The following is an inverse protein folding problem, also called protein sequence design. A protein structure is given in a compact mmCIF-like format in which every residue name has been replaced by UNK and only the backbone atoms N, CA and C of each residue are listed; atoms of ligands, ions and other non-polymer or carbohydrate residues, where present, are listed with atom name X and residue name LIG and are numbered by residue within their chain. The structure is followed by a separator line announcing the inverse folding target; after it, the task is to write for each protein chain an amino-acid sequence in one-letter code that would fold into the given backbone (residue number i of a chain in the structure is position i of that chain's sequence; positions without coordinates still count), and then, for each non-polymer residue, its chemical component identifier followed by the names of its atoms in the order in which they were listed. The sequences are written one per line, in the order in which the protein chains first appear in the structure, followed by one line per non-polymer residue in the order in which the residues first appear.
data_IF_907069541973
#
_entry.id   IF_907069541973
#
_cell.length_a   1.000
_cell.length_b   1.000
_cell.length_c   1.000
_cell.angle_alpha   90.00
_cell.angle_beta   90.00
_cell.angle_gamma   90.00
#
_symmetry.space_group_name_H-M   'P 1'
#
loop_
_entity.id
_entity.type
_entity.pdbx_description
1 polymer ?
#
# COMPACT_ATOMS: atom_id res chain seq x y z
N UNK A 1 -8.40 -11.31 -2.44
CA UNK A 1 -8.42 -10.35 -2.94
C UNK A 1 -7.62 -9.98 -4.57
N UNK A 2 -8.18 -8.80 -4.79
CA UNK A 2 -7.08 -8.20 -6.18
C UNK A 2 -6.18 -6.77 -5.48
N UNK A 3 -5.42 -6.76 -6.45
CA UNK A 3 -4.51 -5.92 -6.56
C UNK A 3 -5.32 -3.95 -6.48
N UNK A 4 -6.63 -4.42 -7.34
CA UNK A 4 -7.66 -3.28 -7.67
C UNK A 4 -8.70 -3.29 -6.28
N UNK A 5 -8.75 -3.83 -5.41
CA UNK A 5 -9.64 -4.19 -4.36
C UNK A 5 -8.22 -3.16 -3.20
N UNK A 6 -7.56 -3.85 -3.23
CA UNK A 6 -6.12 -2.75 -2.34
C UNK A 6 -5.86 -1.58 -2.79
N UNK A 7 -5.97 -1.07 -3.83
CA UNK A 7 -6.11 0.39 -4.13
C UNK A 7 -7.54 1.26 -4.04
N UNK A 8 -8.91 0.51 -4.16
CA UNK A 8 -9.63 0.81 -3.35
C UNK A 8 -9.50 1.45 -1.87
N UNK A 9 -9.41 -0.11 -1.35
CA UNK A 9 -8.84 0.00 0.31
C UNK A 9 -8.19 1.34 0.88
N UNK A 10 -7.09 1.01 0.12
CA UNK A 10 -6.07 2.31 0.18
C UNK A 10 -6.94 3.81 -0.14
N UNK A 11 -7.39 4.14 -1.10
CA UNK A 11 -8.15 5.37 -1.39
C UNK A 11 -8.94 5.64 -0.08
N UNK A 12 -9.74 4.33 0.20
CA UNK A 12 -10.78 5.01 1.20
C UNK A 12 -10.19 4.79 2.58
N UNK A 13 -9.03 4.70 2.79
CA UNK A 13 -8.41 4.72 4.18
C UNK A 13 -7.64 5.99 4.09
N UNK A 14 -7.09 6.38 2.95
CA UNK A 14 -6.84 7.98 2.91
C UNK A 14 -8.33 8.68 3.22
N UNK A 15 -9.34 8.76 2.73
CA UNK A 15 -10.31 9.63 3.15
C UNK A 15 -10.85 9.55 4.88
N UNK A 16 -10.54 8.20 5.43
CA UNK A 16 -11.03 8.20 6.43
C UNK A 16 -10.00 8.90 7.28
N UNK A 17 -8.56 8.83 7.15
CA UNK A 17 -7.65 9.18 7.41
C UNK A 17 -7.88 11.14 7.57
N UNK A 18 -8.29 11.50 6.64
CA UNK A 18 -8.52 12.74 6.43
C UNK A 18 -9.65 13.40 6.76
N UNK A 19 -10.80 12.69 7.42
CA UNK A 19 -11.92 13.03 8.14
C UNK A 19 -11.73 12.80 9.40
N UNK A 20 -10.45 12.73 9.52
CA UNK A 20 -10.31 11.72 11.45
C UNK A 20 -10.14 10.69 11.98
N UNK A 21 -11.17 9.74 10.81
CA UNK A 21 -11.64 8.26 11.34
C UNK A 21 -10.25 7.48 11.42
N UNK A 22 -9.52 7.76 12.66
CA UNK A 22 -8.07 7.09 12.65
C UNK A 22 -8.28 5.68 12.57
N UNK A 23 -9.03 4.99 13.59
CA UNK A 23 -9.41 3.62 13.79
C UNK A 23 -9.77 2.90 12.78
N UNK A 24 -10.54 3.56 11.78
CA UNK A 24 -10.89 2.77 10.49
C UNK A 24 -10.21 3.23 9.43
N UNK A 25 -9.30 4.30 8.96
CA UNK A 25 -8.57 4.45 8.15
C UNK A 25 -7.42 3.12 8.58
N UNK A 26 -6.71 2.49 9.70
CA UNK A 26 -5.88 1.93 10.16
C UNK A 26 -6.35 0.61 9.68
N UNK A 27 -8.07 0.16 9.86
CA UNK A 27 -8.24 -1.23 9.49
C UNK A 27 -8.29 -0.87 7.61
N UNK A 28 -8.86 0.16 6.80
CA UNK A 28 -8.32 0.15 5.75
C UNK A 28 -6.87 0.31 4.62
N UNK A 29 -6.60 0.40 5.41
CA UNK A 29 -4.67 0.25 5.20
C UNK A 29 -4.65 -1.07 5.60
N UNK A 30 -4.99 -1.58 6.74
CA UNK A 30 -4.42 -2.81 7.22
C UNK A 30 -4.91 -3.75 5.97
N UNK A 31 -5.78 -4.21 5.73
CA UNK A 31 -6.95 -4.70 4.05
C UNK A 31 -6.31 -4.69 3.07
N UNK A 32 -5.89 -2.76 2.83
CA UNK A 32 -4.84 -2.74 1.62
C UNK A 32 -3.46 -3.76 1.66
N UNK A 33 -3.02 -3.63 2.86
CA UNK A 33 -1.93 -4.65 2.56
C UNK A 33 -2.08 -5.74 2.10
N UNK A 34 -3.25 -6.42 3.46
CA UNK A 34 -2.84 -7.93 2.74
C UNK A 34 -3.71 -8.14 1.37
N UNK A 35 -4.39 -7.51 0.70
CA UNK A 35 -4.49 -7.60 -0.76
C UNK A 35 -2.96 -6.99 -1.75
N UNK A 36 -2.03 -6.05 -1.79
CA UNK A 36 -0.97 -5.95 -1.93
C UNK A 36 -0.10 -7.22 -2.05
N UNK A 37 -0.29 -7.67 -0.21
CA UNK A 37 0.73 -8.95 0.11
C UNK A 37 0.16 -9.72 -1.01
N UNK A 38 -1.02 -10.62 -0.74
CA UNK A 38 -1.16 -11.63 -1.91
C UNK A 38 -1.16 -11.32 -3.26
N UNK A 39 -0.90 -10.28 -3.66
CA UNK A 39 -1.13 -9.75 -4.96
C UNK A 39 0.01 -10.26 -5.77
N UNK A 40 1.69 -9.97 -4.31
CA UNK A 40 2.68 -10.18 -4.81
C UNK A 40 3.16 -11.61 -5.01
N UNK A 41 2.85 -12.07 -4.11
CA UNK A 41 2.32 -13.77 -3.86
C UNK A 41 2.12 -14.23 -4.82
N UNK A 42 0.86 -13.74 -5.84
CA UNK A 42 0.43 -14.50 -6.73
C UNK A 42 1.42 -14.46 -7.64
N UNK A 43 2.13 -13.10 -7.76
CA UNK A 43 3.12 -13.11 -8.90
C UNK A 43 4.16 -13.41 -8.61
N UNK A 44 4.71 -14.27 -6.97
CA UNK A 44 5.86 -15.09 -7.03
C UNK A 44 5.38 -16.24 -7.17
N UNK A 45 4.63 -16.93 -7.28
CA UNK A 45 4.33 -18.42 -7.54
C UNK A 45 4.23 -18.75 -9.08
N UNK A 46 4.55 -18.10 -9.71
CA UNK A 46 4.48 -18.10 -11.19
C UNK A 46 5.68 -17.75 -11.61
N UNK A 47 6.94 -18.39 -11.75
CA UNK A 47 8.61 -18.23 -11.67
C UNK A 47 8.47 -17.87 -13.24
N UNK A 48 7.93 -18.43 -14.07
CA UNK A 48 7.94 -18.36 -15.72
C UNK A 48 7.01 -17.82 -16.80
N UNK A 49 6.16 -16.39 -16.36
CA UNK A 49 5.38 -15.77 -17.40
C UNK A 49 6.34 -15.92 -18.81
N UNK A 50 5.33 -16.01 -19.50
CA UNK A 50 5.69 -16.46 -21.12
C UNK A 50 6.58 -15.29 -21.49
N UNK A 51 7.64 -15.07 -21.61
CA UNK A 51 8.65 -14.04 -22.43
C UNK A 51 8.46 -12.59 -22.63
N UNK A 52 7.07 -12.41 -23.15
CA UNK A 52 6.46 -11.57 -23.20
C UNK A 52 6.06 -10.37 -22.31
N UNK A 53 5.81 -10.83 -21.15
CA UNK A 53 5.25 -10.76 -19.98
C UNK A 53 6.24 -10.61 -18.36
N UNK A 54 7.37 -11.22 -18.69
CA UNK A 54 8.19 -11.25 -17.49
C UNK A 54 8.48 -9.61 -16.73
N UNK A 55 8.87 -8.55 -17.82
CA UNK A 55 8.67 -7.21 -17.38
C UNK A 55 7.74 -6.60 -16.92
N UNK A 56 6.35 -7.14 -17.29
CA UNK A 56 4.87 -6.60 -16.61
C UNK A 56 5.16 -7.39 -15.30
N UNK A 57 5.24 -8.71 -15.15
CA UNK A 57 5.12 -9.32 -13.83
C UNK A 57 6.46 -8.65 -12.75
N UNK A 58 7.38 -8.26 -13.19
CA UNK A 58 8.34 -7.42 -12.04
C UNK A 58 8.09 -6.22 -12.08
N UNK A 59 7.07 -5.98 -12.85
CA UNK A 59 6.53 -4.42 -12.62
C UNK A 59 5.64 -4.22 -11.96
N UNK A 60 4.70 -5.12 -12.08
CA UNK A 60 3.49 -5.36 -11.26
C UNK A 60 4.28 -5.97 -9.64
N UNK A 61 4.61 -6.58 -9.70
CA UNK A 61 5.81 -7.28 -8.09
C UNK A 61 6.35 -6.24 -7.40
N UNK A 62 6.79 -5.21 -8.25
CA UNK A 62 7.88 -3.64 -7.80
C UNK A 62 6.44 -2.65 -6.88
N UNK A 63 5.31 -2.99 -7.91
CA UNK A 63 4.35 -2.24 -7.48
C UNK A 63 3.46 -2.50 -6.22
N UNK A 64 3.37 -3.79 -6.27
CA UNK A 64 2.66 -4.30 -4.96
C UNK A 64 3.32 -4.43 -3.86
N UNK A 65 4.72 -4.31 -3.95
CA UNK A 65 5.44 -4.35 -2.88
C UNK A 65 5.65 -2.46 -1.57
N UNK A 66 5.50 -1.97 -2.95
CA UNK A 66 5.83 -0.51 -2.98
C UNK A 66 4.34 0.11 -2.24
N UNK A 67 3.09 -0.38 -3.03
CA UNK A 67 1.86 -0.10 -2.14
C UNK A 67 1.39 -1.03 -0.90
N UNK A 68 2.18 -2.21 -0.42
CA UNK A 68 2.05 -2.67 0.54
C UNK A 68 3.17 -2.09 1.50
N UNK A 69 4.27 -1.43 1.02
CA UNK A 69 5.08 -0.53 2.01
C UNK A 69 3.96 0.97 2.49
N UNK A 70 3.60 1.49 1.32
CA UNK A 70 2.60 2.12 1.17
C UNK A 70 1.68 2.25 2.53
N UNK A 71 0.58 1.36 2.28
CA UNK A 71 -0.46 0.52 2.95
C UNK A 71 0.16 0.95 4.91
N UNK A 72 0.78 0.46 4.79
CA UNK A 72 1.71 0.02 6.13
C UNK A 72 2.36 1.48 7.18
N UNK A 73 2.89 2.17 6.09
CA UNK A 73 3.14 3.46 6.62
C UNK A 73 1.95 4.38 6.85
N UNK A 74 0.51 4.42 6.32
CA UNK A 74 -0.44 4.91 6.61
C UNK A 74 -1.33 4.64 7.55
N UNK A 75 -0.75 3.11 7.90
CA UNK A 75 -1.66 2.35 8.83
C UNK A 75 -1.01 3.22 10.32
N UNK A 76 0.23 3.21 10.10
CA UNK A 76 1.49 3.43 11.25
C UNK A 76 1.11 4.90 11.58
N UNK A 77 0.54 5.94 10.55
CA UNK A 77 0.49 6.73 10.81
C UNK A 77 -1.08 7.14 10.89
N UNK A 78 -2.03 6.58 10.88
CA UNK A 78 -3.42 6.28 11.70
C UNK A 78 -3.29 6.09 12.97
N UNK A 79 -2.94 5.15 13.60
CA UNK A 79 -2.43 4.35 14.65
C UNK A 79 -1.92 5.74 15.40
N UNK A 80 -0.92 6.14 15.28
CA UNK A 80 -0.17 7.80 16.12
C UNK A 80 -1.22 8.55 16.05
N UNK A 81 -1.88 8.93 14.80
CA UNK A 81 -3.07 10.02 15.17
C UNK A 81 -4.10 9.45 16.25
N UNK A 82 -4.48 8.00 15.95
CA UNK A 82 -5.33 7.76 16.90
C UNK A 82 -4.63 8.19 18.69
N UNK A 83 -3.34 7.70 18.52
CA UNK A 83 -2.62 7.92 20.08
C UNK A 83 -2.26 9.48 20.39
N UNK A 84 -2.95 10.41 19.36
CA UNK A 84 -2.58 11.79 19.97
C UNK A 84 -1.14 12.11 19.53
N UNK A 85 -0.40 11.03 18.57
CA UNK A 85 1.11 11.57 18.55
C UNK A 85 1.27 12.37 16.86
N UNK A 86 1.22 13.59 16.90
CA UNK A 86 1.18 14.03 15.30
C UNK A 86 2.40 14.17 14.82
N UNK A 87 3.70 14.10 15.33
CA UNK A 87 4.60 13.96 14.55
C UNK A 87 4.85 12.71 14.48
N UNK A 88 4.97 11.57 15.06
CA UNK A 88 4.76 10.23 14.40
C UNK A 88 3.80 10.19 12.87
N UNK A 89 2.62 10.72 13.61
CA UNK A 89 1.62 10.87 12.34
C UNK A 89 2.16 11.38 10.70
N UNK A 90 2.25 12.31 10.94
CA UNK A 90 2.84 13.12 10.25
C UNK A 90 4.02 11.90 9.24
N UNK A 91 5.22 11.88 10.13
CA UNK A 91 6.64 11.42 10.04
C UNK A 91 6.07 9.98 8.73
N UNK A 92 4.95 9.56 9.31
CA UNK A 92 4.78 8.09 8.83
C UNK A 92 3.76 8.22 7.76
N UNK A 93 3.01 9.24 7.40
CA UNK A 93 2.57 9.98 6.38
C UNK A 93 2.89 10.21 5.26
N UNK A 94 4.12 10.69 5.33
CA UNK A 94 5.50 11.32 4.32
C UNK A 94 5.73 10.06 4.05
N UNK A 95 6.25 9.13 4.72
CA UNK A 95 6.80 7.44 4.07
C UNK A 95 6.04 6.54 3.32
N UNK A 96 4.53 6.85 3.77
CA UNK A 96 3.72 6.41 2.46
C UNK A 96 3.24 6.98 1.38
N UNK A 97 3.85 8.42 1.63
CA UNK A 97 3.37 9.13 0.05
C UNK A 97 5.04 8.75 -0.31
N UNK A 98 5.87 8.49 -0.53
CA UNK A 98 7.17 8.20 -0.76
C UNK A 98 7.04 6.54 -1.54
N UNK A 99 6.35 6.09 -0.77
CA UNK A 99 5.93 4.59 -1.35
C UNK A 99 5.29 4.15 -2.05
N UNK A 100 4.40 5.06 -2.21
CA UNK A 100 3.48 5.86 -3.60
C UNK A 100 4.28 6.13 -4.72
N UNK A 101 4.84 6.96 -4.57
CA UNK A 101 5.76 7.71 -5.94
C UNK A 101 6.78 6.41 -6.02
N UNK A 102 7.24 5.71 -5.40
CA UNK A 102 8.42 4.64 -5.60
C UNK A 102 7.49 3.22 -6.49
N UNK A 103 6.53 3.38 -6.28
CA UNK A 103 5.37 2.52 -6.84
C UNK A 103 4.96 2.85 -8.06
N UNK A 104 5.07 4.00 -8.24
CA UNK A 104 4.73 4.71 -9.90
C UNK A 104 5.93 4.60 -10.27
N UNK A 105 7.52 4.65 -9.86
CA UNK A 105 8.78 4.81 -10.13
C UNK A 105 8.76 3.23 -10.89
N UNK A 106 8.33 2.09 -10.50
CA UNK A 106 8.62 0.55 -10.93
C UNK A 106 8.44 0.66 -12.31
N UNK A 107 7.80 1.58 -13.04
CA UNK A 107 7.37 1.32 -14.74
C UNK A 107 8.10 1.96 -15.71
N UNK A 108 9.27 2.66 -14.66
CA UNK A 108 10.37 3.52 -15.22
C UNK A 108 11.55 2.96 -15.85
#
# INVERSE_FOLDING_TARGET
ESLLDGYETLEQGQSQFDNGEYERAETSFTDAIAAFEMATDTFESDPEPPSGLTTNVETARCQSNELADAATAFADAAAAAAAGDPITADRRRNDGEQSLEAARNCSQ
#
